data_IF_058604081141
#
_entry.id   IF_058604081141
#
_cell.length_a   1.000
_cell.length_b   1.000
_cell.length_c   1.000
_cell.angle_alpha   90.00
_cell.angle_beta   90.00
_cell.angle_gamma   90.00
#
_symmetry.space_group_name_H-M   'P 1'
#
loop_
_entity.id
_entity.type
_entity.pdbx_description
1 polymer ?
#
# COMPACT_ATOMS: atom_id res chain seq x y z
N UNK A 1 18.69 24.28 -9.46
CA UNK A 1 19.53 23.09 -9.37
C UNK A 1 20.59 22.96 -7.99
N UNK A 2 20.26 21.78 -6.89
CA UNK A 2 20.88 21.70 -6.08
C UNK A 2 22.33 21.80 -6.10
N UNK A 3 23.16 22.51 -5.42
CA UNK A 3 24.17 22.93 -5.34
C UNK A 3 25.17 21.89 -4.93
N UNK A 4 26.63 22.46 -5.94
CA UNK A 4 27.61 21.41 -5.69
C UNK A 4 28.49 21.46 -4.39
N UNK A 5 28.05 20.88 -3.28
CA UNK A 5 28.70 20.61 -2.16
C UNK A 5 28.95 19.08 -1.80
N UNK A 6 30.06 18.71 -1.90
CA UNK A 6 31.18 17.43 -1.69
C UNK A 6 30.92 17.67 -0.10
N UNK A 7 30.47 18.11 0.70
CA UNK A 7 30.23 18.06 2.08
C UNK A 7 28.93 17.58 2.95
N UNK A 8 28.22 18.24 1.78
CA UNK A 8 26.42 17.46 2.40
C UNK A 8 26.79 16.23 1.32
N UNK A 9 27.29 16.08 0.34
CA UNK A 9 27.49 15.47 -0.28
C UNK A 9 27.48 13.58 0.44
N UNK A 10 28.60 13.91 1.42
CA UNK A 10 29.30 12.39 1.99
C UNK A 10 28.01 12.48 3.33
N UNK A 11 27.14 12.83 4.13
CA UNK A 11 26.41 12.41 4.63
C UNK A 11 25.36 11.58 3.86
N UNK A 12 25.11 11.94 2.49
CA UNK A 12 24.37 11.32 1.70
C UNK A 12 24.65 9.61 1.36
N UNK A 13 25.74 10.19 1.02
CA UNK A 13 26.30 8.45 1.01
C UNK A 13 26.98 7.85 2.12
N UNK A 14 27.23 8.43 3.12
CA UNK A 14 27.31 7.44 4.49
C UNK A 14 25.63 6.94 5.11
N UNK A 15 24.68 7.92 4.63
CA UNK A 15 23.10 7.14 4.95
C UNK A 15 22.97 5.98 4.42
N UNK A 16 23.44 5.65 2.63
CA UNK A 16 23.39 4.57 1.62
C UNK A 16 24.57 3.68 2.28
N UNK A 17 25.51 3.75 3.25
CA UNK A 17 26.63 2.99 3.16
C UNK A 17 27.72 2.84 2.21
N UNK A 18 27.81 3.80 1.17
CA UNK A 18 28.75 4.26 0.00
C UNK A 18 29.57 4.35 0.82
N UNK A 19 30.70 3.39 -0.08
CA UNK A 19 32.35 3.30 0.46
C UNK A 19 33.18 3.98 -0.91
N UNK A 20 32.78 4.12 -1.96
CA UNK A 20 33.28 4.38 -2.95
C UNK A 20 32.53 5.10 -3.87
N UNK A 21 33.21 6.13 -4.38
CA UNK A 21 32.85 7.09 -4.83
C UNK A 21 33.87 7.94 -6.48
N UNK A 22 32.71 7.46 -7.47
CA UNK A 22 33.83 7.46 -8.87
C UNK A 22 33.31 8.66 -9.43
N UNK A 23 34.39 9.73 -9.58
CA UNK A 23 34.09 11.00 -10.08
C UNK A 23 34.73 11.11 -11.50
N UNK A 24 34.15 11.63 -12.60
CA UNK A 24 34.48 11.85 -14.03
C UNK A 24 34.90 13.26 -14.33
N UNK A 25 33.59 14.50 -13.88
CA UNK A 25 34.04 15.27 -14.14
C UNK A 25 36.16 16.29 -13.78
N UNK A 26 35.85 17.05 -14.33
CA UNK A 26 37.57 17.94 -13.67
C UNK A 26 37.27 18.65 -12.51
N UNK A 27 35.93 19.34 -12.67
CA UNK A 27 35.48 19.79 -11.27
C UNK A 27 34.96 19.21 -10.06
N UNK A 28 34.14 18.42 -10.36
CA UNK A 28 34.53 17.12 -8.98
C UNK A 28 35.99 16.40 -8.79
N UNK A 29 36.93 16.34 -9.23
CA UNK A 29 37.99 15.49 -9.64
C UNK A 29 38.59 16.50 -8.50
N UNK A 30 38.98 17.65 -8.90
CA UNK A 30 39.68 18.87 -8.01
C UNK A 30 38.75 19.35 -6.83
N UNK A 31 38.02 18.93 -6.49
CA UNK A 31 37.52 19.71 -5.00
C UNK A 31 37.09 18.28 -4.45
N UNK A 32 37.35 16.75 -4.83
CA UNK A 32 37.56 15.67 -4.17
C UNK A 32 38.63 15.51 -3.87
N UNK A 33 39.72 15.75 -4.74
CA UNK A 33 41.21 15.98 -4.08
C UNK A 33 42.00 16.68 -3.30
N UNK A 34 41.10 17.81 -2.62
CA UNK A 34 41.23 18.93 -1.63
C UNK A 34 40.65 18.14 -0.31
N UNK A 35 39.73 17.63 -0.09
CA UNK A 35 38.76 17.02 0.83
C UNK A 35 39.10 16.17 1.84
N UNK A 36 39.52 16.03 2.59
CA UNK A 36 39.99 15.29 3.31
C UNK A 36 39.15 13.97 3.58
N UNK A 37 37.83 13.86 3.75
CA UNK A 37 37.17 12.74 3.73
C UNK A 37 37.11 12.08 2.55
N UNK A 38 37.40 12.23 1.97
CA UNK A 38 37.98 10.91 0.50
C UNK A 38 39.20 11.25 -0.04
N UNK A 39 39.52 9.71 0.31
CA UNK A 39 41.57 9.54 -0.14
C UNK A 39 41.15 8.81 -1.83
N UNK A 40 41.94 9.27 -2.65
CA UNK A 40 41.91 8.35 -4.07
C UNK A 40 42.61 7.55 -3.57
N UNK A 41 42.14 6.52 -4.79
CA UNK A 41 42.54 5.35 -4.73
C UNK A 41 43.15 5.03 -6.07
N UNK A 42 42.49 4.95 -7.25
CA UNK A 42 42.76 4.90 -8.78
C UNK A 42 42.38 5.66 -9.82
N UNK A 43 43.11 6.03 -10.87
CA UNK A 43 42.64 6.73 -11.94
C UNK A 43 42.64 5.62 -13.17
N UNK A 44 41.42 5.52 -13.88
CA UNK A 44 40.95 4.71 -15.01
C UNK A 44 40.51 5.76 -15.77
N UNK A 45 40.94 6.25 -17.31
CA UNK A 45 40.94 7.15 -18.07
C UNK A 45 40.24 8.26 -17.42
N UNK A 46 38.83 8.28 -17.95
CA UNK A 46 38.81 9.70 -17.59
C UNK A 46 38.04 9.69 -15.83
N UNK A 47 38.25 8.43 -15.89
CA UNK A 47 37.50 7.91 -14.26
C UNK A 47 38.42 8.38 -13.10
N UNK A 48 38.11 8.50 -11.77
CA UNK A 48 38.91 8.53 -10.61
C UNK A 48 38.01 8.00 -9.26
N UNK A 49 38.77 6.99 -8.88
CA UNK A 49 37.42 6.27 -7.70
C UNK A 49 38.53 6.45 -6.64
N UNK A 50 37.69 7.43 -5.66
CA UNK A 50 37.79 7.68 -4.28
C UNK A 50 37.26 6.61 -3.18
N UNK A 51 38.25 6.41 -1.53
CA UNK A 51 37.47 6.00 -1.13
C UNK A 51 36.92 6.88 0.15
N UNK A 52 35.98 7.00 0.85
CA UNK A 52 35.32 7.82 1.61
C UNK A 52 35.82 7.11 3.29
N UNK A 53 36.22 8.32 3.49
CA UNK A 53 37.23 8.27 5.20
C UNK A 53 36.13 8.22 6.18
N UNK A 54 35.13 6.94 6.29
CA UNK A 54 34.00 7.12 7.09
C UNK A 54 33.76 5.74 7.30
N UNK A 55 33.57 5.52 8.74
CA UNK A 55 32.86 4.04 9.01
C UNK A 55 31.51 3.49 8.20
N UNK A 56 32.16 2.58 7.35
CA UNK A 56 30.98 2.16 6.34
C UNK A 56 30.41 0.93 7.21
N UNK A 57 29.46 0.70 8.33
CA UNK A 57 27.88 -0.10 8.24
C UNK A 57 26.70 -0.15 7.82
N UNK A 58 25.87 -1.49 7.61
CA UNK A 58 24.55 -1.56 7.09
C UNK A 58 23.56 -1.11 8.25
N UNK A 59 24.51 -1.40 9.81
CA UNK A 59 23.23 -1.54 11.16
C UNK A 59 24.47 -0.66 11.77
N UNK A 60 23.44 0.56 12.60
CA UNK A 60 23.96 1.37 13.60
C UNK A 60 22.99 1.93 14.02
N UNK A 61 23.32 2.07 15.77
CA UNK A 61 22.26 3.15 16.51
C UNK A 61 22.23 4.66 15.66
N UNK A 62 21.41 5.04 15.49
CA UNK A 62 20.77 6.51 14.84
C UNK A 62 21.61 7.74 16.05
N UNK A 63 22.29 8.83 15.05
CA UNK A 63 22.40 9.78 15.87
C UNK A 63 21.37 10.14 17.28
N UNK A 64 20.09 10.38 16.67
CA UNK A 64 19.26 10.91 17.05
C UNK A 64 17.74 10.09 17.38
N UNK A 65 17.45 10.20 18.37
CA UNK A 65 15.49 9.77 18.83
C UNK A 65 14.95 9.46 17.34
N UNK A 66 14.35 8.50 17.04
CA UNK A 66 13.86 8.37 15.59
C UNK A 66 12.29 8.73 16.04
N UNK A 67 11.45 9.51 14.94
CA UNK A 67 10.46 10.02 15.05
C UNK A 67 9.38 9.16 14.52
N UNK A 68 8.26 8.73 15.10
CA UNK A 68 7.24 8.24 14.56
C UNK A 68 5.90 8.73 13.89
N UNK A 69 5.74 8.36 12.46
CA UNK A 69 4.92 9.32 12.08
C UNK A 69 3.66 8.55 11.30
N UNK A 70 2.76 8.57 11.59
CA UNK A 70 0.94 7.91 11.27
C UNK A 70 0.88 8.45 10.27
N UNK A 71 0.49 7.68 9.07
CA UNK A 71 0.61 8.24 7.55
C UNK A 71 0.51 7.18 6.84
N UNK A 72 0.03 7.51 5.51
CA UNK A 72 -0.25 6.57 4.41
C UNK A 72 0.78 7.10 3.53
N UNK A 73 0.84 8.78 3.82
CA UNK A 73 1.65 9.20 2.74
C UNK A 73 3.44 9.15 3.15
N UNK A 74 3.52 8.52 3.66
CA UNK A 74 5.17 8.74 3.83
C UNK A 74 6.12 8.46 2.93
N UNK A 75 5.95 8.37 1.39
CA UNK A 75 6.92 9.22 0.72
C UNK A 75 7.44 10.49 0.67
N UNK A 76 6.06 11.26 0.62
CA UNK A 76 6.62 13.08 0.88
C UNK A 76 6.94 13.28 2.11
N UNK A 77 6.46 12.65 3.35
CA UNK A 77 7.29 12.96 4.24
C UNK A 77 8.84 12.34 4.58
N UNK A 78 9.34 11.22 3.52
CA UNK A 78 10.83 10.78 3.50
C UNK A 78 11.26 11.86 2.06
N UNK A 79 10.55 12.41 1.20
CA UNK A 79 11.32 13.58 0.24
C UNK A 79 11.42 14.62 0.95
N UNK A 80 10.92 15.10 1.66
CA UNK A 80 10.79 16.30 2.51
C UNK A 80 11.82 16.29 3.30
N UNK A 81 11.92 14.94 4.38
CA UNK A 81 12.99 15.04 5.28
C UNK A 81 13.96 14.97 4.47
N UNK A 82 14.62 13.97 3.59
CA UNK A 82 15.50 14.07 2.69
C UNK A 82 16.44 15.36 2.13
N UNK A 83 15.30 15.82 1.73
CA UNK A 83 15.55 17.57 0.86
C UNK A 83 15.57 18.89 2.38
N UNK A 84 15.65 18.14 3.79
CA UNK A 84 15.88 18.96 4.97
C UNK A 84 17.52 19.02 5.77
N UNK A 85 17.62 19.49 6.70
CA UNK A 85 18.72 19.73 7.16
C UNK A 85 18.78 19.18 8.52
N UNK A 86 17.49 18.12 8.60
CA UNK A 86 17.12 17.23 9.93
C UNK A 86 17.41 15.68 9.54
N UNK A 87 18.01 15.78 8.53
CA UNK A 87 18.78 14.06 8.17
C UNK A 87 18.89 13.20 9.17
N UNK A 88 19.78 13.69 10.32
CA UNK A 88 19.86 12.69 11.18
C UNK A 88 19.43 11.94 11.92
N UNK A 89 18.24 12.86 12.06
CA UNK A 89 17.08 12.10 12.63
C UNK A 89 15.89 11.40 11.76
N UNK A 90 16.07 10.05 12.14
CA UNK A 90 15.11 9.08 11.30
C UNK A 90 13.64 9.28 11.42
N UNK A 91 13.01 9.64 10.52
CA UNK A 91 11.73 9.29 10.77
C UNK A 91 10.80 7.73 10.27
N UNK A 92 10.19 7.14 11.06
CA UNK A 92 9.66 5.98 11.03
C UNK A 92 8.87 5.94 10.67
N UNK A 93 7.86 5.09 9.64
CA UNK A 93 6.39 5.55 9.04
C UNK A 93 5.32 4.17 9.22
N UNK A 94 4.18 4.30 10.48
CA UNK A 94 3.56 3.18 9.83
C UNK A 94 1.61 4.32 9.77
N UNK A 95 1.09 3.29 9.23
CA UNK A 95 -0.47 3.41 8.94
C UNK A 95 -1.17 3.40 10.29
N UNK A 96 -0.81 2.89 11.40
CA UNK A 96 -1.41 2.61 12.34
C UNK A 96 -0.60 2.67 13.53
N UNK A 97 -0.70 2.72 15.29
CA UNK A 97 -0.15 2.59 15.99
C UNK A 97 -1.01 1.63 16.98
N UNK A 98 0.13 0.83 17.68
CA UNK A 98 0.12 -0.18 19.18
C UNK A 98 0.67 0.45 20.08
N UNK A 99 0.30 -0.44 21.01
CA UNK A 99 1.33 -0.14 23.04
C UNK A 99 2.44 -0.46 22.45
N UNK A 100 3.36 -1.47 21.58
CA UNK A 100 4.49 -1.73 21.65
C UNK A 100 5.03 -0.32 20.47
N UNK A 101 4.40 0.10 19.86
CA UNK A 101 4.77 1.47 19.35
C UNK A 101 5.13 2.71 20.60
N UNK A 102 4.30 2.59 21.30
CA UNK A 102 3.98 3.71 22.31
C UNK A 102 5.08 3.62 23.23
N UNK A 103 6.01 2.25 23.68
CA UNK A 103 7.00 1.91 24.13
C UNK A 103 8.29 2.00 23.56
N UNK A 104 8.25 2.18 21.83
CA UNK A 104 9.00 2.88 21.71
C UNK A 104 9.75 3.84 21.22
N UNK A 105 8.48 4.63 20.80
CA UNK A 105 8.77 6.16 20.22
C UNK A 105 8.03 6.84 21.36
N UNK A 106 9.26 8.14 21.54
CA UNK A 106 8.72 9.00 22.18
C UNK A 106 7.85 10.77 21.67
N UNK A 107 8.10 10.78 20.82
CA UNK A 107 7.99 11.57 19.53
C UNK A 107 6.83 11.07 18.92
N UNK A 108 5.61 11.53 18.33
CA UNK A 108 4.48 11.01 17.63
C UNK A 108 4.23 11.93 16.87
N UNK A 109 4.09 12.02 15.52
CA UNK A 109 3.95 12.92 14.34
C UNK A 109 2.06 12.20 13.57
N UNK A 110 1.10 12.74 13.87
CA UNK A 110 -0.31 12.59 13.36
C UNK A 110 -0.46 13.34 12.36
N UNK A 111 -0.50 12.23 11.09
CA UNK A 111 -1.13 12.63 10.08
C UNK A 111 -2.92 12.41 9.59
N UNK A 112 -3.20 11.35 10.75
CA UNK A 112 -4.42 10.50 11.32
C UNK A 112 -4.70 11.14 12.40
N UNK A 113 -6.00 11.46 12.71
CA UNK A 113 -7.06 11.54 13.86
C UNK A 113 -6.83 9.94 14.53
N UNK A 114 -5.97 9.23 15.26
CA UNK A 114 -6.27 7.93 15.98
C UNK A 114 -6.63 8.11 17.27
N UNK A 115 -7.65 7.36 18.08
CA UNK A 115 -7.68 8.02 19.32
C UNK A 115 -6.17 7.39 20.07
N UNK A 116 -5.04 7.68 20.71
CA UNK A 116 -4.37 7.48 21.22
C UNK A 116 -4.60 7.28 23.20
N UNK A 117 -4.58 6.24 23.71
CA UNK A 117 -4.71 6.77 25.14
C UNK A 117 -3.14 7.07 25.12
N UNK A 118 -2.75 7.76 25.61
CA UNK A 118 -0.98 8.79 25.79
C UNK A 118 -0.75 8.34 27.15
N UNK A 119 0.35 7.72 26.96
CA UNK A 119 1.30 7.89 27.85
C UNK A 119 2.42 8.91 28.35
N UNK A 120 2.09 9.41 29.64
CA UNK A 120 3.40 10.63 30.29
C UNK A 120 4.12 10.90 29.48
N UNK A 121 4.93 10.06 29.09
CA UNK A 121 6.16 10.37 28.03
C UNK A 121 5.96 10.85 26.78
N UNK A 122 5.16 10.68 26.38
CA UNK A 122 4.94 10.64 24.89
C UNK A 122 5.18 11.95 24.30
N UNK A 123 5.59 12.60 23.14
CA UNK A 123 5.41 14.18 22.77
C UNK A 123 4.31 13.73 21.45
N UNK A 124 3.43 14.35 21.39
CA UNK A 124 2.32 14.70 20.01
C UNK A 124 2.50 15.46 19.57
N UNK A 125 2.83 15.42 18.22
CA UNK A 125 2.75 16.73 17.44
C UNK A 125 1.80 16.12 15.65
N UNK A 126 1.66 17.48 14.92
CA UNK A 126 1.33 17.45 13.71
C UNK A 126 1.61 17.59 12.86
N UNK A 127 1.43 17.24 11.03
CA UNK A 127 2.03 17.61 10.14
C UNK A 127 2.87 18.74 9.75
N UNK A 128 2.18 20.04 10.72
CA UNK A 128 2.91 21.44 10.32
C UNK A 128 3.65 21.61 11.39
N UNK A 129 4.09 21.29 12.46
CA UNK A 129 5.03 21.14 13.63
C UNK A 129 6.39 19.76 13.10
N UNK A 130 6.36 19.40 12.00
CA UNK A 130 7.00 18.39 12.34
C UNK A 130 8.76 18.95 12.13
N UNK A 131 8.84 19.90 12.13
CA UNK A 131 10.46 20.90 12.21
C UNK A 131 10.29 20.57 13.66
N UNK A 132 9.16 20.87 14.11
CA UNK A 132 9.44 21.30 15.83
C UNK A 132 9.90 19.42 16.64
N UNK A 133 9.02 18.32 16.13
CA UNK A 133 8.91 17.03 16.51
C UNK A 133 10.71 16.24 15.95
N UNK A 134 10.95 17.10 14.88
CA UNK A 134 12.33 17.09 14.65
C UNK A 134 13.65 17.22 15.89
N UNK A 135 13.19 18.44 16.19
CA UNK A 135 14.16 19.43 16.65
C UNK A 135 14.01 18.64 18.29
N UNK A 136 12.91 18.28 18.79
CA UNK A 136 12.64 17.81 19.71
C UNK A 136 13.15 16.28 20.15
N UNK A 137 13.86 15.81 19.06
CA UNK A 137 14.34 14.67 18.95
C UNK A 137 15.79 14.44 20.08
N UNK A 138 15.93 13.38 21.16
CA UNK A 138 16.89 13.26 22.04
C UNK A 138 18.44 12.64 21.28
N UNK A 139 20.21 13.24 21.39
CA UNK A 139 20.90 12.65 20.88
C UNK A 139 20.72 11.20 21.58
N UNK A 140 21.13 10.32 20.64
CA UNK A 140 21.15 8.73 21.49
C UNK A 140 22.84 8.62 21.33
N UNK A 141 23.09 8.71 23.32
CA UNK A 141 24.35 8.43 23.63
C UNK A 141 24.05 6.87 24.47
N UNK A 142 24.73 5.98 23.75
CA UNK A 142 25.08 4.63 23.73
C UNK A 142 26.39 3.78 23.90
N UNK A 143 27.16 3.39 24.49
CA UNK A 143 27.99 2.39 24.89
C UNK A 143 27.63 0.84 24.61
N UNK A 144 27.24 0.98 23.40
CA UNK A 144 26.74 -0.68 23.22
C UNK A 144 27.50 -0.67 21.29
N UNK A 145 27.41 -2.21 21.24
CA UNK A 145 28.08 -2.29 20.00
C UNK A 145 27.50 -3.30 19.45
N UNK A 146 27.61 -3.31 17.73
CA UNK A 146 26.48 -3.84 16.61
C UNK A 146 27.44 -4.53 15.53
N UNK A 147 27.40 -5.52 15.68
CA UNK A 147 28.40 -6.25 14.27
C UNK A 147 27.20 -7.00 13.58
N UNK A 148 27.42 -6.68 12.54
CA UNK A 148 26.20 -7.37 10.47
C UNK A 148 27.08 -8.29 9.99
N UNK A 149 26.37 -9.44 9.90
CA UNK A 149 26.59 -10.31 8.56
C UNK A 149 25.99 -10.10 7.72
N UNK A 150 26.23 -9.49 6.31
CA UNK A 150 25.34 -10.14 5.50
C UNK A 150 25.53 -10.94 4.62
N UNK A 151 24.41 -11.95 4.11
CA UNK A 151 24.06 -12.75 3.24
C UNK A 151 23.02 -12.61 1.70
N UNK A 152 23.18 -13.44 1.24
CA UNK A 152 22.31 -13.17 0.10
C UNK A 152 20.69 -12.57 -0.17
N UNK A 153 20.03 -13.23 1.19
CA UNK A 153 18.76 -13.12 1.64
C UNK A 153 18.52 -12.75 2.97
N UNK A 154 19.88 -12.74 3.68
CA UNK A 154 19.48 -12.23 5.25
C UNK A 154 20.90 -11.43 5.89
N UNK A 155 20.39 -10.66 6.96
CA UNK A 155 21.09 -10.19 7.60
C UNK A 155 21.35 -10.74 9.28
N UNK A 156 22.19 -10.78 9.55
CA UNK A 156 22.87 -11.42 11.05
C UNK A 156 23.26 -10.11 11.25
N UNK A 157 22.81 -9.62 12.67
CA UNK A 157 22.76 -9.09 13.73
C UNK A 157 23.23 -9.39 15.25
N UNK A 158 24.64 -9.18 15.65
CA UNK A 158 24.80 -9.51 16.69
C UNK A 158 25.01 -8.49 17.83
N UNK A 159 23.82 -7.97 18.63
CA UNK A 159 24.08 -7.01 19.61
C UNK A 159 23.86 -6.53 20.75
N UNK A 160 24.47 -5.77 21.80
CA UNK A 160 23.90 -5.52 23.26
C UNK A 160 23.39 -4.30 23.14
N UNK A 161 22.63 -3.62 22.28
CA UNK A 161 21.87 -2.61 22.00
C UNK A 161 20.28 -2.59 22.52
N UNK A 162 20.18 -3.61 23.06
CA UNK A 162 18.83 -4.03 23.76
C UNK A 162 17.93 -3.01 23.94
N UNK A 163 16.67 -2.93 23.32
CA UNK A 163 15.37 -2.11 22.93
C UNK A 163 15.86 -0.55 22.47
N UNK A 164 17.55 -0.66 21.93
CA UNK A 164 17.51 1.04 21.49
C UNK A 164 17.13 0.43 19.85
N UNK A 165 17.31 2.09 19.03
CA UNK A 165 16.75 1.89 17.86
C UNK A 165 18.21 1.33 17.09
N UNK A 166 17.45 0.30 16.11
CA UNK A 166 18.85 0.12 14.97
C UNK A 166 19.04 0.40 13.73
N UNK A 167 19.13 1.38 12.93
CA UNK A 167 19.14 1.59 11.54
C UNK A 167 19.84 0.63 10.60
N UNK A 168 18.35 0.24 10.03
CA UNK A 168 19.65 -1.36 8.92
C UNK A 168 18.95 -0.59 7.77
N UNK A 169 20.46 -0.11 7.06
CA UNK A 169 20.77 0.61 5.65
C UNK A 169 20.60 -0.23 4.99
N UNK A 170 19.64 -0.78 3.98
CA UNK A 170 19.21 -1.69 3.84
C UNK A 170 17.53 -1.10 3.24
N UNK A 171 17.43 -1.37 2.19
CA UNK A 171 15.87 -0.57 1.46
C UNK A 171 15.12 -1.77 2.12
N UNK A 172 13.68 -1.18 2.88
CA UNK A 172 12.74 -1.60 3.12
C UNK A 172 11.72 -2.43 1.75
N UNK A 173 11.25 -3.79 2.17
CA UNK A 173 9.74 -4.23 1.63
C UNK A 173 9.61 -5.20 2.69
N UNK A 174 8.02 -5.32 2.31
CA UNK A 174 7.15 -5.99 2.77
C UNK A 174 7.46 -7.20 3.27
N UNK A 175 8.04 -7.81 2.23
CA UNK A 175 8.22 -9.10 3.17
C UNK A 175 9.46 -9.85 4.02
N UNK A 176 10.31 -8.30 4.12
CA UNK A 176 11.32 -8.93 5.26
C UNK A 176 10.74 -9.25 6.84
N UNK A 177 11.60 -9.91 7.58
CA UNK A 177 10.83 -10.79 8.47
C UNK A 177 11.99 -10.87 9.17
N UNK A 178 11.62 -10.83 10.60
CA UNK A 178 12.51 -10.24 11.63
C UNK A 178 12.48 -11.58 12.60
N UNK A 179 13.89 -12.04 13.13
CA UNK A 179 13.49 -12.92 14.45
C UNK A 179 14.54 -11.77 15.51
N UNK A 180 13.90 -11.93 16.87
CA UNK A 180 14.92 -11.25 17.85
C UNK A 180 14.30 -9.78 17.99
N UNK A 181 13.24 -9.23 17.36
CA UNK A 181 12.46 -7.65 17.64
C UNK A 181 11.22 -8.54 17.35
N UNK A 182 10.53 -7.52 17.60
CA UNK A 182 9.01 -7.23 16.98
C UNK A 182 9.04 -7.37 15.92
N UNK A 183 8.91 -6.66 15.00
CA UNK A 183 8.56 -5.69 13.68
C UNK A 183 10.04 -5.28 13.26
N UNK A 184 9.73 -5.15 11.88
CA UNK A 184 10.62 -4.47 10.85
C UNK A 184 9.77 -3.07 10.33
N UNK A 185 10.22 -1.80 10.86
CA UNK A 185 9.67 -0.33 10.62
C UNK A 185 10.20 -0.28 9.22
N UNK A 186 9.60 0.75 8.46
CA UNK A 186 9.50 1.64 7.32
C UNK A 186 10.48 2.96 7.99
N UNK A 187 11.58 2.94 7.71
CA UNK A 187 12.45 4.26 7.66
C UNK A 187 12.88 5.21 6.54
N UNK A 188 12.75 6.53 7.15
CA UNK A 188 13.26 7.55 6.23
C UNK A 188 14.91 6.95 5.93
N UNK A 189 15.08 7.34 4.34
CA UNK A 189 14.64 7.67 2.87
C UNK A 189 13.52 6.30 2.24
N UNK A 190 13.82 5.25 2.59
CA UNK A 190 13.36 3.76 2.75
C UNK A 190 14.13 2.80 3.46
N UNK A 191 14.56 2.84 4.43
CA UNK A 191 15.24 2.28 5.02
C UNK A 191 14.46 1.09 6.19
N UNK A 192 15.59 0.49 7.01
CA UNK A 192 14.29 -0.66 7.44
C UNK A 192 15.00 0.48 9.33
N UNK A 193 14.16 0.58 10.48
CA UNK A 193 14.22 0.13 11.64
C UNK A 193 13.97 -0.84 12.41
N UNK A 194 14.41 -1.58 13.57
CA UNK A 194 14.37 -2.53 14.27
C UNK A 194 14.66 -1.91 16.06
N UNK A 195 13.98 -2.55 17.08
CA UNK A 195 14.13 -2.55 17.92
C UNK A 195 14.67 -3.68 18.55
N UNK A 196 15.79 -4.56 19.03
CA UNK A 196 16.34 -5.56 19.04
C UNK A 196 15.57 -5.63 20.89
N UNK A 197 15.25 -6.98 21.19
CA UNK A 197 14.50 -7.64 21.80
C UNK A 197 16.09 -8.90 22.74
N UNK A 198 16.27 -9.42 22.29
CA UNK A 198 17.32 -10.42 22.03
C UNK A 198 18.76 -10.19 21.31
N UNK A 199 19.85 -10.83 21.83
CA UNK A 199 21.64 -9.99 21.45
C UNK A 199 21.87 -10.90 19.98
N UNK A 200 21.33 -11.67 19.75
CA UNK A 200 21.36 -12.07 18.03
C UNK A 200 19.97 -11.96 17.43
N UNK A 201 19.81 -11.03 16.62
CA UNK A 201 18.85 -10.92 15.44
C UNK A 201 19.22 -11.27 14.41
N UNK A 202 18.13 -11.67 13.45
CA UNK A 202 17.81 -12.22 12.20
C UNK A 202 16.89 -11.56 11.32
N UNK A 203 17.53 -10.56 10.63
CA UNK A 203 16.27 -10.29 9.24
C UNK A 203 16.64 -11.30 8.39
N UNK A 204 15.76 -11.70 7.51
CA UNK A 204 15.28 -12.61 6.14
C UNK A 204 14.10 -11.94 5.23
N UNK A 205 14.79 -12.20 3.76
CA UNK A 205 13.64 -12.52 3.10
C UNK A 205 12.53 -13.34 3.26
N UNK A 206 11.20 -12.88 3.64
CA UNK A 206 9.95 -13.99 3.24
C UNK A 206 9.33 -14.69 1.48
N UNK A 207 9.45 -15.73 1.47
CA UNK A 207 8.76 -16.62 0.38
C UNK A 207 7.48 -16.07 0.29
N UNK A 208 7.20 -15.55 -1.14
CA UNK A 208 5.86 -15.51 -1.37
C UNK A 208 5.19 -16.46 -1.55
N UNK A 209 3.89 -16.66 -2.07
CA UNK A 209 2.58 -17.88 -2.33
C UNK A 209 3.06 -18.22 -4.09
N UNK A 210 3.39 -16.88 -4.60
CA UNK A 210 4.43 -16.90 -6.09
C UNK A 210 5.25 -18.03 -6.39
N UNK A 211 6.95 -17.52 -5.50
CA UNK A 211 7.35 -18.54 -5.06
C UNK A 211 7.52 -19.90 -5.19
N UNK A 212 6.90 -20.14 -3.70
CA UNK A 212 6.32 -21.62 -3.39
C UNK A 212 5.64 -22.21 -4.82
N UNK A 213 4.75 -21.62 -5.94
CA UNK A 213 3.95 -22.47 -6.91
C UNK A 213 5.33 -22.54 -8.01
N UNK A 214 6.10 -21.40 -8.03
CA UNK A 214 7.43 -21.35 -8.99
C UNK A 214 8.53 -22.34 -9.42
N UNK A 215 8.47 -22.02 -7.29
CA UNK A 215 9.56 -23.57 -7.06
C UNK A 215 9.05 -25.08 -6.86
N UNK A 216 7.43 -25.10 -7.21
CA UNK A 216 6.86 -26.36 -7.44
C UNK A 216 6.90 -27.08 -8.92
N UNK A 217 6.40 -25.80 -9.96
CA UNK A 217 6.47 -25.75 -10.90
C UNK A 217 7.82 -26.49 -11.60
N UNK A 218 9.19 -25.40 -11.40
CA UNK A 218 10.24 -26.05 -11.41
C UNK A 218 10.70 -27.43 -11.19
N UNK A 219 10.19 -27.67 -10.00
CA UNK A 219 10.59 -29.21 -9.58
C UNK A 219 9.89 -30.71 -11.10
N UNK A 220 8.28 -30.22 -11.17
CA UNK A 220 7.52 -30.56 -11.93
C UNK A 220 8.64 -30.60 -13.45
N UNK A 221 8.80 -29.21 -13.61
CA UNK A 221 9.56 -29.73 -15.24
C UNK A 221 10.81 -30.30 -15.02
N UNK A 222 11.62 -30.03 -14.14
CA UNK A 222 12.46 -31.18 -14.27
C UNK A 222 12.16 -32.90 -14.19
N UNK A 223 11.22 -33.41 -13.27
CA UNK A 223 10.79 -34.72 -13.00
C UNK A 223 10.28 -35.36 -14.65
N UNK A 224 9.86 -33.80 -15.19
CA UNK A 224 8.87 -33.97 -16.45
C UNK A 224 10.21 -34.40 -17.80
N UNK A 225 10.91 -33.27 -17.89
CA UNK A 225 12.82 -33.76 -18.79
C UNK A 225 12.97 -35.06 -18.24
N UNK A 226 13.34 -35.08 -17.02
CA UNK A 226 14.13 -36.53 -16.58
C UNK A 226 13.13 -37.94 -16.96
N UNK A 227 11.81 -38.13 -17.34
CA UNK A 227 11.28 -38.56 -17.46
C UNK A 227 11.09 -39.05 -18.42
N UNK A 228 11.32 -37.79 -19.20
CA UNK A 228 11.46 -37.85 -20.89
C UNK A 228 12.73 -38.55 -21.08
N UNK A 229 13.42 -38.08 -20.88
CA UNK A 229 14.99 -38.45 -20.97
C UNK A 229 15.01 -40.34 -20.71
N UNK A 230 14.30 -40.58 -19.49
CA UNK A 230 14.36 -42.07 -18.80
C UNK A 230 13.61 -42.72 -20.71
N UNK A 231 12.39 -42.37 -20.91
CA UNK A 231 11.52 -43.13 -21.97
C UNK A 231 12.17 -43.07 -22.62
N UNK A 232 13.17 -42.31 -23.79
CA UNK A 232 13.88 -42.42 -24.49
C UNK A 232 15.49 -43.65 -24.38
N UNK A 233 15.61 -43.81 -23.46
CA UNK A 233 16.62 -44.76 -23.12
C UNK A 233 15.71 -46.13 -23.67
N UNK A 234 16.18 -46.84 -24.11
CA UNK A 234 15.64 -48.48 -24.68
C UNK A 234 15.80 -49.21 -23.94
N UNK A 235 16.74 -49.35 -22.85
CA UNK A 235 16.78 -50.46 -21.60
C UNK A 235 15.02 -50.19 -20.87
N UNK A 236 15.04 -48.59 -20.39
CA UNK A 236 14.05 -48.08 -19.86
C UNK A 236 12.55 -47.99 -20.41
N UNK A 237 12.63 -47.73 -21.74
CA UNK A 237 11.14 -47.90 -22.46
C UNK A 237 10.70 -49.60 -22.24
N UNK A 238 11.47 -50.42 -22.14
CA UNK A 238 10.77 -51.74 -22.25
C UNK A 238 10.14 -52.35 -20.84
N UNK A 239 10.77 -51.95 -20.02
CA UNK A 239 10.26 -51.53 -18.56
C UNK A 239 8.99 -50.86 -18.42
N UNK A 240 9.50 -49.70 -19.20
CA UNK A 240 7.99 -48.53 -18.62
C UNK A 240 7.26 -49.16 -19.83
N UNK A 241 7.04 -49.96 -20.82
CA UNK A 241 6.48 -50.37 -21.53
C UNK A 241 5.95 -52.07 -20.53
N UNK A 242 6.47 -52.46 -20.16
CA UNK A 242 5.94 -53.63 -19.02
C UNK A 242 5.46 -53.36 -18.15
N UNK A 243 5.61 -52.09 -17.05
CA UNK A 243 4.56 -51.56 -15.99
C UNK A 243 3.52 -51.22 -16.85
N UNK A 244 3.04 -50.20 -17.43
CA UNK A 244 2.12 -49.70 -18.03
C UNK A 244 1.16 -50.62 -18.50
N UNK A 245 1.87 -51.55 -19.36
CA UNK A 245 0.72 -53.00 -19.33
C UNK A 245 0.26 -53.75 -18.31
N UNK A 246 1.41 -53.68 -16.92
CA UNK A 246 0.75 -54.24 -15.82
C UNK A 246 -0.05 -53.66 -15.19
N UNK A 247 -0.02 -52.44 -14.91
CA UNK A 247 -0.75 -50.81 -14.81
C UNK A 247 -2.07 -51.17 -15.33
N UNK A 248 -2.02 -51.16 -16.78
CA UNK A 248 -3.41 -51.80 -17.85
C UNK A 248 -3.57 -52.83 -17.42
N UNK A 249 -3.10 -53.86 -17.21
CA UNK A 249 -3.43 -55.03 -16.28
C UNK A 249 -3.94 -55.05 -15.31
N UNK A 250 -3.73 -54.92 -14.18
CA UNK A 250 -4.09 -54.48 -13.00
C UNK A 250 -5.56 -53.59 -13.17
N UNK A 251 -5.51 -52.63 -13.72
CA UNK A 251 -7.00 -51.76 -13.90
C UNK A 251 -8.14 -52.75 -15.00
N UNK A 252 -7.32 -53.41 -15.72
CA UNK A 252 -7.97 -53.99 -17.21
C UNK A 252 -9.08 -55.08 -16.41
N UNK A 253 -9.32 -56.09 -15.52
CA UNK A 253 -9.96 -57.19 -14.86
C UNK A 253 -11.17 -56.55 -13.99
N UNK A 254 -11.63 -55.44 -13.51
CA UNK A 254 -12.84 -55.85 -13.04
C UNK A 254 -13.79 -54.04 -13.27
N UNK A 255 -13.32 -53.66 -14.40
CA UNK A 255 -13.94 -51.73 -14.33
C UNK A 255 -14.28 -51.48 -15.80
N UNK A 256 -14.11 -52.27 -16.93
CA UNK A 256 -13.85 -51.96 -18.30
C UNK A 256 -15.56 -52.37 -18.93
N UNK A 257 -16.18 -53.52 -18.52
CA UNK A 257 -17.49 -53.33 -19.01
C UNK A 257 -18.46 -52.19 -18.23
N UNK A 258 -18.48 -51.95 -17.30
CA UNK A 258 -19.54 -50.72 -16.80
C UNK A 258 -18.88 -49.05 -17.02
N UNK A 259 -17.58 -49.14 -17.75
CA UNK A 259 -17.57 -47.73 -17.94
C UNK A 259 -18.01 -47.52 -19.44
N UNK A 260 -18.14 -48.67 -20.36
CA UNK A 260 -18.10 -48.81 -21.91
C UNK A 260 -19.66 -48.09 -22.33
N UNK A 261 -20.39 -48.96 -20.98
CA UNK A 261 -21.91 -48.69 -21.19
C UNK A 261 -22.31 -47.47 -20.85
N UNK A 262 -21.39 -46.11 -20.15
CA UNK A 262 -21.55 -45.16 -19.64
C UNK A 262 -20.78 -43.88 -20.56
N UNK A 263 -19.76 -44.71 -21.18
CA UNK A 263 -19.20 -43.79 -22.60
C UNK A 263 -19.64 -43.67 -23.80
N UNK A 264 -20.67 -44.54 -24.28
CA UNK A 264 -21.18 -44.77 -25.50
C UNK A 264 -22.10 -43.50 -25.24
N UNK A 265 -22.73 -42.33 -24.39
CA UNK A 265 -23.25 -41.48 -24.13
C UNK A 265 -22.64 -40.10 -23.95
N UNK A 266 -21.14 -40.13 -24.37
CA UNK A 266 -20.03 -38.89 -25.01
C UNK A 266 -20.03 -38.68 -26.10
N UNK A 267 -19.68 -37.57 -26.45
CA UNK A 267 -20.01 -37.27 -27.99
C UNK A 267 -18.84 -37.37 -28.87
N UNK A 268 -18.60 -37.54 -29.65
CA UNK A 268 -17.19 -38.77 -30.25
C UNK A 268 -16.08 -37.58 -30.71
N UNK A 269 -16.37 -36.57 -30.37
CA UNK A 269 -14.95 -35.42 -30.45
C UNK A 269 -14.03 -35.30 -29.30
N UNK A 270 -14.23 -35.68 -27.98
CA UNK A 270 -13.65 -36.43 -26.82
C UNK A 270 -12.30 -37.28 -27.18
N UNK A 271 -12.77 -38.36 -28.13
CA UNK A 271 -11.79 -39.78 -27.66
C UNK A 271 -10.73 -39.29 -28.56
N UNK A 272 -10.65 -38.56 -29.76
CA UNK A 272 -8.77 -38.62 -30.82
C UNK A 272 -8.34 -37.71 -30.00
N UNK A 273 -8.33 -36.75 -29.51
CA UNK A 273 -7.71 -35.68 -29.16
C UNK A 273 -7.44 -35.03 -27.70
N UNK A 274 -6.99 -35.99 -26.99
CA UNK A 274 -7.02 -36.23 -25.63
C UNK A 274 -5.45 -35.66 -25.51
N UNK A 275 -4.65 -35.51 -26.46
CA UNK A 275 -3.06 -34.89 -26.28
C UNK A 275 -3.85 -33.34 -26.73
N UNK A 276 -4.01 -33.00 -27.48
CA UNK A 276 -4.72 -31.75 -27.24
C UNK A 276 -5.72 -31.14 -26.12
N UNK A 277 -6.36 -31.81 -25.25
CA UNK A 277 -7.49 -31.77 -23.98
C UNK A 277 -5.74 -31.15 -23.57
N UNK A 278 -4.99 -32.16 -22.72
CA UNK A 278 -3.77 -31.51 -22.07
C UNK A 278 -3.21 -30.73 -22.76
N UNK A 279 -3.13 -30.45 -23.74
CA UNK A 279 -2.20 -29.38 -24.72
C UNK A 279 -2.76 -27.85 -24.13
N UNK A 280 -4.57 -27.55 -24.75
CA UNK A 280 -5.53 -27.06 -24.47
C UNK A 280 -5.69 -27.01 -22.82
N UNK A 281 -5.79 -27.39 -21.66
CA UNK A 281 -5.22 -27.32 -20.18
C UNK A 281 -4.18 -26.90 -19.95
N UNK A 282 -3.10 -27.27 -20.58
CA UNK A 282 -1.86 -26.48 -20.08
C UNK A 282 -1.93 -25.03 -20.79
N UNK A 283 -1.72 -25.11 -22.04
CA UNK A 283 -2.65 -23.23 -22.15
C UNK A 283 -3.22 -22.61 -21.71
N UNK A 284 -4.25 -22.77 -21.39
CA UNK A 284 -5.54 -22.35 -20.85
C UNK A 284 -4.99 -22.26 -18.90
N UNK A 285 -4.05 -23.32 -18.35
CA UNK A 285 -4.00 -23.65 -17.09
C UNK A 285 -2.72 -21.80 -17.46
N UNK A 286 -1.74 -21.92 -18.02
CA UNK A 286 -0.95 -20.91 -18.07
C UNK A 286 -1.10 -19.78 -18.66
N UNK A 287 -2.21 -19.51 -19.38
CA UNK A 287 -3.42 -18.35 -19.75
C UNK A 287 -3.50 -17.93 -18.92
N UNK A 288 -4.38 -18.90 -17.75
CA UNK A 288 -5.13 -18.67 -16.60
C UNK A 288 -3.96 -17.79 -15.69
N UNK A 289 -3.26 -18.67 -15.45
CA UNK A 289 -1.94 -17.90 -14.37
C UNK A 289 -0.87 -16.53 -15.17
N UNK A 290 -1.17 -16.75 -16.55
CA UNK A 290 -0.53 -15.57 -16.84
C UNK A 290 -1.72 -13.95 -17.35
N UNK A 291 -3.09 -14.84 -17.27
CA UNK A 291 -4.06 -13.59 -16.57
C UNK A 291 -4.21 -13.50 -15.33
N UNK A 292 -4.22 -14.29 -14.19
CA UNK A 292 -4.49 -14.27 -12.98
C UNK A 292 -2.69 -12.98 -12.37
N UNK A 293 -1.25 -13.03 -13.21
CA UNK A 293 -0.16 -12.40 -12.46
C UNK A 293 -0.31 -11.28 -13.77
N UNK A 294 -1.38 -11.42 -14.60
CA UNK A 294 -1.43 -10.01 -15.80
C UNK A 294 -2.41 -9.29 -14.62
N UNK A 295 -3.76 -10.17 -13.98
CA UNK A 295 -4.69 -9.16 -13.94
C UNK A 295 -4.21 -8.70 -12.41
N UNK A 296 -3.32 -9.41 -11.61
CA UNK A 296 -2.06 -8.48 -10.57
C UNK A 296 -1.34 -7.22 -11.40
N UNK A 297 -1.04 -7.13 -12.52
CA UNK A 297 -0.46 -6.12 -13.13
C UNK A 297 -0.96 -4.98 -14.05
N UNK A 298 -2.53 -5.57 -14.44
CA UNK A 298 -3.57 -4.86 -15.50
C UNK A 298 -5.04 -5.09 -15.11
N UNK A 299 -5.00 -4.47 -14.42
CA UNK A 299 -6.12 -3.36 -13.55
C UNK A 299 -5.63 -2.10 -14.48
N UNK A 300 -5.74 -2.41 -15.89
CA UNK A 300 -6.48 -1.32 -16.89
C UNK A 300 -6.69 -1.80 -18.15
N UNK A 301 -7.21 -1.41 -19.37
CA UNK A 301 -7.53 -1.81 -20.71
C UNK A 301 -8.02 -2.76 -20.76
N UNK A 302 -9.40 -2.74 -22.28
CA UNK A 302 -9.98 -1.94 -23.30
C UNK A 302 -10.98 -2.49 -23.53
N UNK A 303 -11.99 -1.72 -23.43
CA UNK A 303 -12.91 -2.32 -24.69
C UNK A 303 -14.45 -3.10 -24.68
N UNK A 304 -15.29 -2.81 -24.18
CA UNK A 304 -16.90 -3.44 -25.10
C UNK A 304 -17.90 -2.50 -25.16
N UNK A 305 -18.21 -2.15 -26.93
CA UNK A 305 -19.22 -1.62 -27.12
C UNK A 305 -20.91 -3.12 -27.35
N UNK A 306 -22.01 -2.40 -27.56
CA UNK A 306 -22.82 -2.48 -28.03
C UNK A 306 -23.70 -4.10 -27.61
N UNK A 307 -25.42 -4.19 -27.59
CA UNK A 307 -25.52 -4.73 -27.53
C UNK A 307 -26.19 -6.21 -26.72
N UNK A 308 -27.85 -5.91 -25.77
CA UNK A 308 -28.08 -7.17 -25.02
C UNK A 308 -28.87 -6.92 -24.21
N UNK A 309 -30.17 -6.98 -23.98
CA UNK A 309 -31.20 -7.47 -22.81
C UNK A 309 -31.18 -8.39 -21.96
N UNK A 310 -30.75 -8.19 -20.69
CA UNK A 310 -31.92 -8.73 -20.11
C UNK A 310 -31.70 -8.96 -18.35
N UNK A 311 -32.73 -7.92 -17.84
CA UNK A 311 -32.79 -8.22 -16.33
C UNK A 311 -32.18 -8.66 -15.07
N UNK A 312 -32.89 -7.45 -14.02
CA UNK A 312 -31.88 -7.96 -12.71
C UNK A 312 -32.01 -6.46 -12.19
N UNK A 313 -33.37 -6.32 -10.72
CA UNK A 313 -32.96 -4.89 -9.95
C UNK A 313 -31.92 -5.30 -9.01
N UNK A 314 -30.91 -4.21 -9.06
CA UNK A 314 -30.07 -4.25 -7.81
C UNK A 314 -29.88 -2.35 -7.85
N UNK A 315 -29.99 -2.12 -6.32
CA UNK A 315 -29.84 -0.99 -5.88
C UNK A 315 -28.06 -0.38 -5.93
N UNK A 316 -27.76 0.32 -6.22
CA UNK A 316 -25.93 1.05 -5.74
C UNK A 316 -25.57 1.84 -4.95
N UNK A 317 -24.69 1.59 -4.44
CA UNK A 317 -24.38 1.99 -3.56
C UNK A 317 -23.15 2.94 -3.92
N UNK A 318 -22.88 3.99 -3.09
CA UNK A 318 -21.73 4.89 -3.67
C UNK A 318 -20.74 5.84 -2.20
N UNK A 319 -19.77 5.04 -1.93
CA UNK A 319 -18.87 5.02 -1.10
C UNK A 319 -18.33 6.29 -1.32
N UNK A 320 -18.54 7.38 -0.24
CA UNK A 320 -17.29 8.47 -0.07
C UNK A 320 -16.72 8.20 0.62
N UNK A 321 -15.35 8.87 0.52
CA UNK A 321 -14.10 8.61 1.55
C UNK A 321 -14.33 8.90 2.90
N UNK A 322 -14.07 8.15 4.23
CA UNK A 322 -14.39 8.64 5.62
C UNK A 322 -13.77 10.00 5.12
N UNK A 323 -14.81 10.89 6.17
CA UNK A 323 -14.46 12.44 6.09
C UNK A 323 -14.50 13.22 7.74
N UNK A 324 -13.26 12.92 8.34
CA UNK A 324 -13.04 13.61 9.68
C UNK A 324 -13.28 14.99 9.34
N UNK A 325 -14.60 15.65 10.21
CA UNK A 325 -14.65 17.13 10.60
C UNK A 325 -13.94 17.64 11.14
N UNK A 326 -12.88 18.91 11.32
CA UNK A 326 -12.21 19.00 12.06
C UNK A 326 -10.61 19.34 11.16
N UNK A 327 -10.20 20.83 10.81
CA UNK A 327 -8.91 20.80 10.08
C UNK A 327 -9.14 21.55 8.65
N UNK A 328 -8.71 23.00 8.48
CA UNK A 328 -8.94 24.01 7.51
C UNK A 328 -7.27 23.50 6.64
N UNK A 329 -7.66 22.30 5.75
CA UNK A 329 -6.23 22.52 4.61
C UNK A 329 -6.61 23.26 3.71
N UNK A 330 -5.72 24.23 3.45
CA UNK A 330 -6.15 24.35 2.14
C UNK A 330 -5.92 23.66 0.87
N UNK A 331 -6.62 23.76 0.43
CA UNK A 331 -6.70 22.79 -1.02
C UNK A 331 -5.83 22.81 -1.64
N UNK A 332 -4.37 21.71 -1.83
CA UNK A 332 -3.73 21.88 -3.18
C UNK A 332 -4.31 20.52 -4.00
N UNK A 333 -4.42 21.27 -5.04
CA UNK A 333 -4.68 20.39 -6.16
C UNK A 333 -3.87 19.15 -6.26
N UNK A 334 -4.20 18.22 -6.01
CA UNK A 334 -3.85 16.57 -6.28
C UNK A 334 -4.64 16.34 -7.02
N UNK A 335 -4.05 16.54 -8.30
CA UNK A 335 -5.03 15.43 -9.19
C UNK A 335 -4.14 14.24 -9.49
N UNK A 336 -4.94 13.58 -8.68
CA UNK A 336 -5.00 11.68 -8.76
C UNK A 336 -5.67 11.90 -10.08
N UNK A 337 -5.17 11.72 -11.45
CA UNK A 337 -5.92 10.69 -12.39
C UNK A 337 -6.57 9.16 -12.19
N UNK A 338 -7.71 8.67 -12.07
CA UNK A 338 -9.17 9.00 -12.85
C UNK A 338 -9.06 8.33 -14.06
N UNK A 339 -9.92 6.83 -14.20
CA UNK A 339 -10.52 6.37 -15.50
C UNK A 339 -11.14 5.27 -14.81
N UNK A 340 -12.87 5.61 -14.01
CA UNK A 340 -13.66 5.74 -14.78
C UNK A 340 -14.05 4.47 -15.64
N UNK A 341 -15.30 3.73 -15.75
CA UNK A 341 -16.50 4.59 -16.37
C UNK A 341 -17.67 3.62 -15.85
N UNK A 342 -19.25 4.15 -15.51
CA UNK A 342 -19.60 4.97 -16.08
C UNK A 342 -21.23 4.36 -16.29
N UNK A 343 -22.51 5.29 -15.62
CA UNK A 343 -23.51 5.39 -15.86
C UNK A 343 -24.20 5.79 -14.68
N UNK A 344 -24.92 6.55 -14.00
CA UNK A 344 -25.01 7.97 -15.08
C UNK A 344 -24.69 9.11 -14.56
N UNK A 345 -24.24 10.00 -15.25
CA UNK A 345 -23.48 11.26 -15.72
C UNK A 345 -23.44 11.85 -14.33
N UNK A 346 -21.78 12.03 -13.68
CA UNK A 346 -21.70 12.99 -12.70
C UNK A 346 -22.39 13.72 -11.35
N UNK A 347 -22.41 13.23 -10.38
CA UNK A 347 -22.49 13.44 -8.95
C UNK A 347 -22.11 13.35 -7.55
N UNK A 348 -20.36 13.43 -8.00
CA UNK A 348 -19.41 13.27 -6.79
C UNK A 348 -19.68 14.69 -6.33
N UNK A 349 -19.80 15.17 -4.82
CA UNK A 349 -19.83 16.24 -4.13
C UNK A 349 -18.55 17.07 -4.50
N UNK A 350 -18.99 18.47 -5.06
CA UNK A 350 -17.42 18.78 -5.54
C UNK A 350 -17.89 19.81 -4.02
N UNK A 351 -16.33 19.31 -3.32
CA UNK A 351 -16.50 19.93 -1.93
C UNK A 351 -16.17 21.07 -1.81
N UNK A 352 -16.91 22.36 -1.49
CA UNK A 352 -16.86 24.22 -1.96
C UNK A 352 -16.47 24.84 -0.70
N UNK A 353 -16.49 24.24 0.83
CA UNK A 353 -16.11 24.58 1.80
C UNK A 353 -16.21 23.76 3.23
N UNK A 354 -15.48 23.53 4.02
CA UNK A 354 -15.16 23.28 5.24
C UNK A 354 -14.89 24.00 6.46
N UNK A 355 -15.50 24.04 7.41
CA UNK A 355 -15.21 24.94 8.38
C UNK A 355 -15.35 24.39 9.97
N UNK A 356 -15.00 25.02 11.14
CA UNK A 356 -15.35 24.95 12.70
C UNK A 356 -17.01 25.53 12.41
N UNK A 357 -17.94 24.66 12.10
CA UNK A 357 -19.12 24.84 12.18
C UNK A 357 -20.23 24.33 10.95
N UNK A 358 -19.68 24.22 9.60
CA UNK A 358 -20.27 23.43 9.11
C UNK A 358 -19.81 22.87 7.96
N UNK A 359 -20.75 22.33 6.43
CA UNK A 359 -19.72 21.83 5.56
C UNK A 359 -20.64 22.40 4.51
N UNK A 360 -19.89 22.58 3.71
CA UNK A 360 -20.69 23.00 2.15
C UNK A 360 -19.91 22.41 1.08
N UNK A 361 -21.13 21.68 0.25
CA UNK A 361 -20.64 21.40 -1.15
C UNK A 361 -21.77 21.26 -2.36
N UNK A 362 -21.25 21.38 -3.79
CA UNK A 362 -22.23 21.23 -4.44
C UNK A 362 -22.81 19.61 -5.01
N UNK A 363 -23.69 19.55 -5.99
CA UNK A 363 -24.20 18.42 -6.04
C UNK A 363 -24.87 18.84 -7.62
N UNK A 364 -24.31 17.92 -8.84
CA UNK A 364 -25.69 17.92 -10.22
C UNK A 364 -26.81 17.52 -9.74
N UNK A 365 -27.52 18.25 -10.16
CA UNK A 365 -29.12 17.45 -10.36
C UNK A 365 -29.86 17.42 -10.99
N UNK A 366 -30.48 16.57 -11.31
CA UNK A 366 -31.61 16.20 -12.96
C UNK A 366 -32.47 17.51 -13.13
N UNK A 367 -32.41 18.01 -14.05
CA UNK A 367 -33.56 18.91 -14.35
C UNK A 367 -35.37 18.28 -14.60
N UNK A 368 -36.14 19.17 -14.47
CA UNK A 368 -37.52 18.50 -14.29
C UNK A 368 -37.96 16.96 -13.85
N UNK A 369 -36.71 16.39 -12.41
CA UNK A 369 -36.84 15.27 -12.12
C UNK A 369 -37.02 15.67 -11.15
N UNK A 370 -37.58 14.16 -9.86
CA UNK A 370 -37.54 14.21 -8.91
C UNK A 370 -36.01 13.82 -8.32
N UNK A 371 -35.77 14.67 -7.39
CA UNK A 371 -33.99 14.29 -6.89
C UNK A 371 -34.12 14.29 -4.95
N UNK A 372 -33.40 12.96 -4.56
CA UNK A 372 -33.43 12.56 -3.52
C UNK A 372 -32.08 12.46 -3.03
N UNK A 373 -31.91 13.20 -2.26
CA UNK A 373 -30.40 13.26 -1.75
C UNK A 373 -30.63 12.45 -0.57
N UNK A 374 -29.51 11.23 -0.43
CA UNK A 374 -29.04 10.53 0.71
C UNK A 374 -27.75 11.37 1.18
N UNK A 375 -27.88 10.72 2.77
CA UNK A 375 -26.77 11.01 3.28
C UNK A 375 -26.61 9.99 4.82
N UNK A 376 -24.75 9.48 4.62
CA UNK A 376 -24.54 8.36 5.70
C UNK A 376 -23.82 9.12 6.23
N UNK A 377 -24.23 9.39 7.61
CA UNK A 377 -23.70 10.26 8.75
C UNK A 377 -23.46 8.64 10.12
N UNK A 378 -22.35 9.69 10.86
CA UNK A 378 -21.67 8.92 12.30
C UNK A 378 -22.81 9.40 13.17
N UNK A 379 -23.73 8.81 14.22
CA UNK A 379 -24.47 9.56 15.05
C UNK A 379 -23.32 9.54 16.29
N UNK A 380 -22.51 11.01 17.09
CA UNK A 380 -21.65 10.84 17.82
C UNK A 380 -22.48 11.69 19.04
N UNK A 381 -22.25 11.35 20.02
CA UNK A 381 -23.08 11.72 21.37
C UNK A 381 -22.87 13.20 21.51
N UNK A 382 -22.18 13.81 21.77
CA UNK A 382 -21.81 15.54 21.25
C UNK A 382 -22.12 16.20 19.80
N UNK A 383 -23.00 15.73 19.00
CA UNK A 383 -23.31 16.03 17.62
C UNK A 383 -24.54 15.37 17.63
N UNK A 384 -25.87 15.85 18.39
CA UNK A 384 -27.09 15.35 18.27
C UNK A 384 -27.91 15.96 17.09
N UNK A 385 -27.70 17.57 16.51
CA UNK A 385 -28.66 18.03 16.04
C UNK A 385 -27.92 18.61 14.80
N UNK A 386 -28.15 19.01 13.49
CA UNK A 386 -27.75 19.87 12.79
C UNK A 386 -28.97 20.27 11.44
N UNK A 387 -28.99 21.74 11.03
CA UNK A 387 -29.79 22.12 10.16
C UNK A 387 -29.12 22.10 8.78
N UNK A 388 -30.21 21.95 7.75
CA UNK A 388 -29.55 20.96 6.44
C UNK A 388 -30.18 22.18 5.96
N UNK A 389 -29.63 23.17 4.88
CA UNK A 389 -29.51 24.11 3.81
C UNK A 389 -29.00 23.80 2.39
N UNK A 390 -29.96 23.94 1.57
CA UNK A 390 -29.99 23.48 0.48
C UNK A 390 -29.89 25.42 -0.64
N UNK A 391 -28.93 25.36 -1.26
CA UNK A 391 -28.86 27.20 -1.74
C UNK A 391 -29.06 27.90 -0.80
N UNK A 392 -28.57 27.64 0.29
CA UNK A 392 -28.62 28.50 1.54
C UNK A 392 -30.39 28.93 1.80
N UNK A 393 -30.97 28.02 1.96
CA UNK A 393 -32.60 28.24 2.13
C UNK A 393 -32.81 26.79 3.43
N UNK A 394 -32.98 27.35 4.39
CA UNK A 394 -33.14 25.98 5.34
C UNK A 394 -34.09 25.17 4.63
N UNK A 395 -33.83 23.57 4.90
CA UNK A 395 -34.87 22.74 4.46
C UNK A 395 -35.49 21.98 5.67
N UNK A 396 -34.40 21.64 6.61
CA UNK A 396 -34.58 20.95 7.75
C UNK A 396 -33.77 20.27 8.81
N UNK A 397 -34.24 20.44 10.37
CA UNK A 397 -33.06 20.12 11.46
C UNK A 397 -32.77 18.86 11.18
N UNK A 398 -31.87 17.85 11.22
CA UNK A 398 -31.54 16.84 11.21
C UNK A 398 -31.42 16.15 12.65
N UNK A 399 -31.61 15.39 13.50
CA UNK A 399 -31.08 15.18 14.47
C UNK A 399 -30.91 13.46 14.46
N UNK A 400 -29.70 13.06 15.43
CA UNK A 400 -29.59 11.84 15.65
C UNK A 400 -30.26 11.35 16.35
N UNK A 401 -30.35 9.59 16.42
CA UNK A 401 -31.33 8.59 17.41
C UNK A 401 -30.47 8.78 18.84
N UNK A 402 -29.27 9.34 18.63
CA UNK A 402 -28.72 9.17 20.26
C UNK A 402 -27.87 7.57 20.56
N UNK A 403 -28.38 6.70 19.47
CA UNK A 403 -27.43 5.32 19.50
C UNK A 403 -25.94 5.80 18.58
N UNK A 404 -24.97 5.16 19.09
CA UNK A 404 -23.81 5.04 18.54
C UNK A 404 -23.84 4.00 17.40
N UNK A 405 -23.71 4.75 16.54
CA UNK A 405 -23.30 3.92 14.90
C UNK A 405 -23.22 4.84 14.10
N UNK A 406 -23.80 4.37 12.44
CA UNK A 406 -24.19 4.95 11.34
C UNK A 406 -25.78 4.85 11.41
N UNK A 407 -26.31 6.51 10.83
CA UNK A 407 -27.38 6.86 10.25
C UNK A 407 -27.71 7.52 8.80
N UNK A 408 -28.58 6.47 8.16
CA UNK A 408 -28.62 7.34 6.91
C UNK A 408 -29.85 8.14 6.70
N UNK A 409 -29.89 9.17 6.02
CA UNK A 409 -30.94 10.67 6.46
C UNK A 409 -31.23 10.30 4.75
N UNK A 410 -32.54 11.00 4.46
CA UNK A 410 -33.03 10.73 2.97
C UNK A 410 -34.21 11.85 2.66
N UNK A 411 -33.69 12.48 1.85
CA UNK A 411 -34.42 14.07 1.74
C UNK A 411 -35.19 14.10 0.03
N UNK A 412 -36.06 14.98 -0.03
CA UNK A 412 -36.32 15.07 -1.61
C UNK A 412 -36.22 16.43 -1.73
N UNK A 413 -35.47 16.81 -2.60
CA UNK A 413 -34.95 18.61 -2.95
C UNK A 413 -36.19 18.85 -3.50
N UNK A 414 -36.50 19.75 -3.28
CA UNK A 414 -37.67 21.07 -3.11
C UNK A 414 -37.67 21.34 -4.71
N UNK A 415 -38.76 21.35 -5.29
CA UNK A 415 -39.02 21.52 -6.79
C UNK A 415 -39.03 22.98 -7.29
N UNK A 416 -38.55 23.91 -6.04
CA UNK A 416 -38.02 25.22 -6.11
C UNK A 416 -36.26 25.18 -6.66
N UNK A 417 -35.70 24.20 -6.59
CA UNK A 417 -34.52 24.02 -7.14
C UNK A 417 -34.23 23.29 -8.38
N UNK A 418 -35.65 22.20 -8.76
CA UNK A 418 -35.39 21.00 -9.92
C UNK A 418 -34.85 21.75 -11.25
N UNK A 419 -35.53 23.29 -11.13
CA UNK A 419 -34.56 23.76 -12.44
C UNK A 419 -33.58 24.42 -12.84
N UNK A 420 -32.59 23.90 -11.26
CA UNK A 420 -31.52 24.26 -11.44
C UNK A 420 -30.65 22.66 -12.15
N UNK A 421 -29.02 22.80 -12.52
CA UNK A 421 -28.02 22.11 -12.62
C UNK A 421 -27.61 21.74 -11.62
N UNK A 422 -27.27 22.62 -10.87
CA UNK A 422 -26.70 22.07 -9.46
C UNK A 422 -27.50 22.74 -7.99
N UNK A 423 -27.05 22.09 -6.99
CA UNK A 423 -27.06 22.63 -5.50
C UNK A 423 -26.19 22.98 -4.89
N UNK A 424 -26.30 23.55 -4.15
CA UNK A 424 -24.94 23.86 -2.71
C UNK A 424 -25.67 23.01 -1.55
N UNK A 425 -25.07 22.24 -0.94
CA UNK A 425 -25.55 21.11 0.57
C UNK A 425 -24.76 22.05 1.35
N UNK A 426 -25.73 22.62 2.39
CA UNK A 426 -25.14 23.10 3.30
C UNK A 426 -25.58 22.15 4.72
N UNK A 427 -24.50 21.81 5.38
CA UNK A 427 -25.15 21.16 6.92
C UNK A 427 -24.13 21.76 7.70
N UNK A 428 -25.06 22.45 8.90
CA UNK A 428 -24.16 23.38 10.17
C UNK A 428 -24.82 22.55 11.66
N UNK A 429 -23.79 22.34 12.08
CA UNK A 429 -24.03 21.99 13.55
C UNK A 429 -24.99 22.91 14.74
N UNK A 430 -26.19 22.65 15.25
CA UNK A 430 -26.39 23.51 16.64
C UNK A 430 -26.07 23.26 18.15
N UNK A 431 -24.85 22.47 18.10
CA UNK A 431 -24.21 22.29 19.24
C UNK A 431 -22.93 23.36 19.31
N UNK A 432 -22.75 23.24 20.52
CA UNK A 432 -21.23 23.78 20.55
C UNK A 432 -20.33 23.67 21.45
N UNK A 433 -20.46 22.36 21.66
CA UNK A 433 -19.69 21.34 22.21
C UNK A 433 -19.33 20.30 21.04
N UNK A 434 -20.20 20.40 19.40
CA UNK A 434 -19.86 19.44 18.66
C UNK A 434 -18.25 19.84 18.13
N UNK A 435 -17.28 19.31 18.04
CA UNK A 435 -16.34 19.14 16.80
C UNK A 435 -16.11 18.84 15.58
N UNK A 436 -17.33 17.92 14.87
CA UNK A 436 -17.54 17.80 13.73
C UNK A 436 -18.49 16.84 13.42
N UNK A 437 -19.13 16.69 12.24
CA UNK A 437 -19.92 15.53 12.12
C UNK A 437 -19.45 14.66 10.88
N UNK A 438 -18.95 13.50 11.08
CA UNK A 438 -18.48 12.43 10.42
C UNK A 438 -19.31 12.06 8.76
N UNK A 439 -19.53 12.60 7.86
CA UNK A 439 -19.98 12.63 6.90
C UNK A 439 -19.01 11.15 5.97
N UNK A 440 -19.94 9.94 5.93
CA UNK A 440 -19.09 9.44 5.06
C UNK A 440 -19.60 9.08 3.74
N UNK A 441 -20.87 9.01 3.50
CA UNK A 441 -21.73 9.02 2.23
C UNK A 441 -22.23 10.13 1.88
N UNK A 442 -22.25 10.59 0.47
CA UNK A 442 -23.55 11.38 0.31
C UNK A 442 -23.80 11.50 -1.30
N UNK A 443 -25.38 10.94 -2.09
CA UNK A 443 -25.60 11.03 -3.03
C UNK A 443 -26.95 11.58 -3.72
N UNK A 444 -27.52 11.80 -4.67
CA UNK A 444 -28.29 12.02 -5.31
C UNK A 444 -28.91 10.75 -5.93
N UNK A 445 -30.04 10.57 -5.71
CA UNK A 445 -30.69 9.17 -6.08
C UNK A 445 -32.32 9.87 -7.05
N UNK A 446 -32.43 9.10 -8.25
CA UNK A 446 -33.27 10.01 -9.36
C UNK A 446 -34.40 8.73 -9.58
N UNK A 447 -35.55 8.89 -8.89
CA UNK A 447 -36.28 7.30 -8.78
C UNK A 447 -36.53 7.53 -10.37
N UNK A 448 -36.74 5.99 -10.88
CA UNK A 448 -36.50 5.56 -12.40
C UNK A 448 -35.31 5.60 -13.19
N UNK A 449 -34.12 5.77 -12.73
CA UNK A 449 -32.88 6.17 -13.68
C UNK A 449 -32.87 4.02 -13.13
N UNK A 450 -32.61 3.08 -14.08
CA UNK A 450 -31.68 2.53 -14.14
C UNK A 450 -30.61 2.18 -14.73
N UNK A 451 -29.17 1.97 -13.82
CA UNK A 451 -27.65 1.53 -14.68
C UNK A 451 -27.80 0.13 -14.90
N UNK A 452 -27.26 0.23 -16.50
CA UNK A 452 -27.21 -1.05 -16.54
C UNK A 452 -25.69 -1.84 -16.41
N UNK A 453 -25.63 -2.70 -15.97
CA UNK A 453 -24.56 -3.19 -15.37
C UNK A 453 -23.40 -3.50 -16.82
#
# INVERSE_FOLDING_TARGET
MPSFDPDSGVESLRLYNVQYFVASSKETKDALDTNDRFRPLKEIGEFKVYAINEDSRYVEVPRREPVLVITDNWKQFSYDWFSSDYRETPLVFSPTIDEYDLSRFRIIVMDKPLRIQKNENTQLFYPEEITQALKSSQKIETDCTVTETLREEEILIDTNCINQPLLVKVSYFPNWMVEGAEKIYLASPSLMLIFPEKERIRIYYGETLADKIGNLSSILGILIVFYYLLTRNSRFRRVHERLLILIRYRQLRTRISLLQERLSHLPGFLRGNWRWFLLASFVFFASLALFLYLNEQSSCNEFCLSRGYAGGEVSFQGTIDHYHLGYNHQTENKRHNLLCTALCDKTRPEMVYVSNGYVQFDMSIVKDRENILYLRMWDNVNCRSGNLYINDVFVKRIEGNGKFGWHDFEFKIPEEFADSSKVTIKLEHSDPECYGWDLSEAYIRVPGCMCYH
#
